data_IF_254851471350
#
_entry.id   IF_254851471350
#
_cell.length_a   1.000
_cell.length_b   1.000
_cell.length_c   1.000
_cell.angle_alpha   90.00
_cell.angle_beta   90.00
_cell.angle_gamma   90.00
#
_symmetry.space_group_name_H-M   'P 1'
#
loop_
_entity.id
_entity.type
_entity.pdbx_description
1 polymer ?
#
# COMPACT_ATOMS: atom_id res chain seq x y z
N UNK A 1 -13.72 -5.62 -21.10
CA UNK A 1 -14.11 -3.59 -21.62
C UNK A 1 -13.17 -3.46 -22.14
N UNK A 2 -13.23 -2.38 -22.61
CA UNK A 2 -11.93 -1.67 -23.61
C UNK A 2 -11.79 -1.38 -22.16
N UNK A 3 -10.29 -1.22 -22.72
CA UNK A 3 -9.42 0.04 -21.40
C UNK A 3 -9.73 1.15 -21.09
N UNK A 4 -9.74 1.63 -19.85
CA UNK A 4 -10.87 2.82 -19.11
C UNK A 4 -10.70 4.37 -19.85
N UNK A 5 -9.30 4.15 -20.42
CA UNK A 5 -9.13 5.37 -21.19
C UNK A 5 -9.36 5.22 -23.49
N UNK A 6 -9.64 4.55 -23.49
CA UNK A 6 -10.36 3.84 -24.88
C UNK A 6 -10.08 5.08 -25.86
N UNK A 7 -9.98 5.65 -26.23
CA UNK A 7 -10.95 7.31 -27.39
C UNK A 7 -11.33 6.33 -29.00
N UNK A 8 -11.75 5.05 -29.30
CA UNK A 8 -11.67 4.54 -30.70
C UNK A 8 -10.34 4.51 -31.34
N UNK A 9 -9.33 4.87 -31.01
CA UNK A 9 -7.89 4.74 -31.65
C UNK A 9 -7.19 3.10 -31.59
N UNK A 10 -6.56 2.60 -32.69
CA UNK A 10 -5.66 1.49 -31.94
C UNK A 10 -4.27 2.25 -31.50
N UNK A 11 -4.36 1.83 -30.52
CA UNK A 11 -2.74 2.02 -29.65
C UNK A 11 -1.35 0.99 -30.24
N UNK A 12 -0.28 1.15 -29.90
CA UNK A 12 0.74 0.98 -30.63
C UNK A 12 1.11 -0.49 -29.86
N UNK A 13 0.81 -1.79 -29.79
CA UNK A 13 1.74 -2.87 -29.30
C UNK A 13 2.44 -2.80 -28.49
N UNK A 14 3.73 -2.37 -28.94
CA UNK A 14 4.89 -2.27 -28.34
C UNK A 14 4.64 -1.07 -26.78
N UNK A 15 4.07 -0.51 -27.14
CA UNK A 15 3.68 0.64 -26.18
C UNK A 15 2.69 -0.19 -25.20
N UNK A 16 1.90 -0.62 -25.64
CA UNK A 16 1.01 -1.68 -24.40
C UNK A 16 1.78 -2.62 -23.93
N UNK A 17 2.68 -3.19 -24.22
CA UNK A 17 3.26 -4.28 -23.75
C UNK A 17 4.67 -3.32 -22.93
N UNK A 18 5.17 -2.50 -23.15
CA UNK A 18 5.83 -1.46 -22.37
C UNK A 18 4.91 -0.84 -20.79
N UNK A 19 4.17 -0.41 -20.99
CA UNK A 19 2.92 -0.01 -20.00
C UNK A 19 2.51 -1.44 -18.58
N UNK A 20 2.05 -2.09 -19.56
CA UNK A 20 1.46 -3.58 -19.07
C UNK A 20 2.26 -4.64 -18.72
N UNK A 21 3.50 -4.90 -19.34
CA UNK A 21 4.07 -6.44 -19.27
C UNK A 21 5.30 -6.22 -18.12
N UNK A 22 5.56 -5.07 -17.75
CA UNK A 22 6.26 -4.49 -16.09
C UNK A 22 5.77 -4.34 -14.72
N UNK A 23 4.69 -4.16 -15.07
CA UNK A 23 3.45 -3.96 -14.12
C UNK A 23 2.63 -5.01 -13.05
N UNK A 24 2.56 -6.09 -13.75
CA UNK A 24 1.37 -7.42 -13.84
C UNK A 24 2.03 -8.07 -12.23
N UNK A 25 3.18 -7.96 -12.24
CA UNK A 25 3.89 -8.71 -10.61
C UNK A 25 3.86 -7.55 -9.77
N UNK A 26 4.18 -6.61 -10.49
CA UNK A 26 4.55 -5.59 -8.77
C UNK A 26 2.23 -5.39 -8.52
N UNK A 27 1.63 -5.19 -9.41
CA UNK A 27 0.28 -4.47 -9.05
C UNK A 27 -0.17 -5.97 -8.24
N UNK A 28 0.30 -7.05 -8.97
CA UNK A 28 -0.71 -8.48 -7.80
C UNK A 28 0.02 -7.99 -6.44
N UNK A 29 0.73 -7.28 -6.06
CA UNK A 29 1.17 -6.99 -4.79
C UNK A 29 -0.33 -6.06 -4.01
N UNK A 30 -0.39 -5.44 -5.04
CA UNK A 30 -1.62 -4.28 -4.52
C UNK A 30 -3.41 -4.98 -4.24
N UNK A 31 -3.59 -6.32 -4.90
CA UNK A 31 -4.78 -6.65 -4.78
C UNK A 31 -5.19 -6.45 -3.65
N UNK A 32 -4.99 -7.15 -2.54
CA UNK A 32 -5.73 -7.07 -1.06
C UNK A 32 -5.93 -5.63 -0.69
N UNK A 33 -4.74 -4.23 -1.40
CA UNK A 33 -5.25 -3.23 -0.69
C UNK A 33 -6.23 -2.29 -1.84
N UNK A 34 -6.27 -2.37 -2.85
CA UNK A 34 -7.42 -2.14 -3.89
C UNK A 34 -8.90 -2.72 -3.40
N UNK A 35 -8.82 -4.02 -2.88
CA UNK A 35 -9.66 -3.98 -2.23
C UNK A 35 -10.46 -3.97 -1.18
N UNK A 36 -9.32 -3.99 -0.17
CA UNK A 36 -9.56 -2.43 1.34
C UNK A 36 -10.33 -0.92 0.92
N UNK A 37 -9.41 -0.35 -0.65
CA UNK A 37 -9.93 0.63 -0.30
C UNK A 37 -11.16 1.02 -1.22
N UNK A 38 -11.51 0.30 -1.94
CA UNK A 38 -13.07 -0.26 -2.19
C UNK A 38 -14.07 -0.92 -1.63
N UNK A 39 -13.68 -1.53 -0.35
CA UNK A 39 -14.73 -1.91 0.44
C UNK A 39 -14.98 -0.56 1.24
N UNK A 40 -13.77 0.33 1.75
CA UNK A 40 -14.37 1.68 2.11
C UNK A 40 -14.62 2.56 1.36
N UNK A 41 -14.88 2.41 -0.10
CA UNK A 41 -15.04 3.34 -1.08
C UNK A 41 -16.45 3.26 -1.34
N UNK A 42 -17.01 2.05 -1.11
CA UNK A 42 -18.42 1.84 -1.57
C UNK A 42 -19.43 2.01 0.07
N UNK A 43 -18.56 1.59 0.99
CA UNK A 43 -19.10 2.11 1.93
C UNK A 43 -19.77 3.46 2.14
N UNK A 44 -18.88 4.28 1.62
CA UNK A 44 -18.82 5.55 1.69
C UNK A 44 -19.65 5.90 0.47
N UNK A 45 -20.14 5.45 -0.28
CA UNK A 45 -21.16 5.81 -1.56
C UNK A 45 -22.45 5.15 -1.17
N UNK A 46 -22.39 4.28 -0.12
CA UNK A 46 -23.82 3.51 0.27
C UNK A 46 -24.31 4.65 1.33
N UNK A 47 -23.34 5.16 2.22
CA UNK A 47 -23.68 5.98 3.68
C UNK A 47 -24.37 7.46 2.72
N UNK A 48 -23.95 7.99 1.78
CA UNK A 48 -24.64 8.82 1.19
C UNK A 48 -24.99 8.80 0.10
N UNK A 49 -25.82 7.61 -0.01
CA UNK A 49 -26.88 7.51 -0.81
C UNK A 49 -27.12 7.33 -2.34
N UNK A 50 -25.80 7.09 -2.46
CA UNK A 50 -25.32 6.62 -3.77
C UNK A 50 -25.39 5.43 -4.13
N UNK A 51 -25.11 4.62 -3.32
CA UNK A 51 -25.70 2.90 -3.83
C UNK A 51 -26.31 2.65 -2.59
N UNK A 52 -27.90 1.85 -3.37
CA UNK A 52 -27.86 1.67 -2.76
C UNK A 52 -27.92 0.30 -1.42
N UNK A 53 -29.05 -0.18 -0.41
CA UNK A 53 -27.97 -1.38 0.60
C UNK A 53 -28.03 -2.19 -0.42
N UNK A 54 -28.62 -2.71 -1.38
CA UNK A 54 -28.54 -4.21 -2.00
C UNK A 54 -27.25 -4.10 -2.99
N UNK A 55 -27.60 -3.01 -3.55
CA UNK A 55 -26.12 -3.06 -4.32
C UNK A 55 -24.79 -2.91 -3.57
N UNK A 56 -24.89 -2.11 -2.70
CA UNK A 56 -23.49 -2.16 -1.67
C UNK A 56 -23.24 -3.72 -0.67
N UNK A 57 -24.17 -4.31 -0.79
CA UNK A 57 -23.97 -5.74 -0.22
C UNK A 57 -23.26 -6.18 -1.54
N UNK A 58 -23.97 -6.28 -2.76
CA UNK A 58 -23.60 -7.29 -4.27
C UNK A 58 -21.87 -6.71 -4.09
N UNK A 59 -21.61 -5.44 -4.56
CA UNK A 59 -20.16 -5.28 -3.96
C UNK A 59 -19.11 -5.74 -2.79
N UNK A 60 -19.47 -5.29 -1.95
CA UNK A 60 -19.17 -5.96 -0.63
C UNK A 60 -18.60 -7.70 -0.58
N UNK A 61 -19.99 -8.62 -1.18
CA UNK A 61 -19.94 -9.64 -1.31
C UNK A 61 -18.06 -9.94 -2.24
N UNK A 62 -18.37 -9.28 -3.65
CA UNK A 62 -17.93 -9.73 -4.72
C UNK A 62 -16.49 -9.50 -4.17
N UNK A 63 -15.81 -8.03 -3.39
CA UNK A 63 -14.53 -7.39 -3.20
C UNK A 63 -14.18 -8.40 -2.16
N UNK A 64 -15.09 -9.10 -1.01
CA UNK A 64 -14.75 -10.05 -0.45
C UNK A 64 -14.61 -11.51 -0.96
N UNK A 65 -14.97 -11.82 -2.14
CA UNK A 65 -14.64 -12.98 -2.89
C UNK A 65 -13.35 -12.73 -3.39
N UNK A 66 -13.12 -11.39 -3.93
CA UNK A 66 -11.84 -11.45 -4.59
C UNK A 66 -10.45 -11.91 -3.35
N UNK A 67 -10.30 -11.45 -1.94
CA UNK A 67 -9.96 -11.34 -1.00
C UNK A 67 -9.03 -13.44 -0.71
N UNK A 68 -10.49 -13.94 -0.87
CA UNK A 68 -10.67 -15.51 -0.66
C UNK A 68 -9.91 -16.37 -1.96
N UNK A 69 -9.84 -15.36 -3.80
CA UNK A 69 -9.18 -16.03 -4.53
C UNK A 69 -7.42 -15.75 -4.43
N UNK A 70 -7.63 -14.30 -4.27
CA UNK A 70 -6.20 -14.07 -3.84
C UNK A 70 -5.35 -14.75 -2.78
N UNK A 71 -6.18 -15.32 -1.55
CA UNK A 71 -5.49 -16.05 -0.58
C UNK A 71 -5.08 -17.37 -1.25
N UNK A 72 -5.92 -17.76 -2.18
CA UNK A 72 -5.48 -19.48 -2.86
C UNK A 72 -4.64 -19.07 -4.56
N UNK A 73 -3.90 -17.73 -4.55
CA UNK A 73 -3.68 -17.48 -6.10
C UNK A 73 -4.82 -17.03 -7.47
N UNK A 74 -5.97 -17.51 -7.06
CA UNK A 74 -6.60 -17.87 -8.24
C UNK A 74 -7.09 -16.59 -8.74
N UNK A 75 -7.31 -15.56 -8.07
CA UNK A 75 -7.22 -13.75 -8.42
C UNK A 75 -6.05 -13.53 -9.13
N UNK A 76 -6.30 -13.35 -10.21
CA UNK A 76 -4.43 -13.23 -11.42
C UNK A 76 -5.08 -11.83 -12.22
N UNK A 77 -3.66 -11.21 -11.70
CA UNK A 77 -3.66 -9.79 -12.91
C UNK A 77 -3.12 -10.76 -14.94
N UNK A 78 -3.88 -10.43 -15.54
CA UNK A 78 -3.44 -10.86 -16.63
C UNK A 78 -3.43 -9.55 -17.48
N UNK A 79 -2.30 -10.24 -18.89
CA UNK A 79 -1.97 -8.54 -19.93
C UNK A 79 -2.80 -8.12 -20.34
N UNK A 80 -4.39 -8.41 -20.15
CA UNK A 80 -5.33 -8.08 -20.83
C UNK A 80 -6.30 -6.86 -19.67
N UNK A 81 -5.76 -7.36 -18.51
CA UNK A 81 -5.94 -6.46 -17.57
C UNK A 81 -4.46 -5.42 -17.21
N UNK A 82 -5.14 -3.91 -17.77
CA UNK A 82 -4.25 -2.76 -17.38
C UNK A 82 -3.58 -2.64 -16.05
N UNK A 83 -4.15 -3.24 -15.34
CA UNK A 83 -3.80 -3.08 -13.69
C UNK A 83 -4.52 -3.71 -12.93
N UNK A 84 -4.02 -3.31 -11.98
CA UNK A 84 -4.78 -4.45 -10.37
C UNK A 84 -6.24 -3.91 -10.43
N UNK A 85 -6.16 -3.13 -10.67
CA UNK A 85 -7.72 -1.83 -10.36
C UNK A 85 -8.61 -1.89 -11.56
N UNK A 86 -7.80 -2.70 -12.39
CA UNK A 86 -8.81 -2.62 -13.97
C UNK A 86 -9.27 -4.39 -13.47
N UNK A 87 -8.39 -5.17 -13.61
CA UNK A 87 -8.93 -6.49 -13.11
C UNK A 87 -10.04 -6.56 -11.99
N UNK A 88 -9.80 -5.52 -11.14
CA UNK A 88 -11.12 -5.83 -10.03
C UNK A 88 -12.22 -5.32 -10.15
N UNK A 89 -12.25 -4.04 -11.12
CA UNK A 89 -13.29 -3.59 -11.76
C UNK A 89 -14.31 -4.61 -12.53
N UNK A 90 -13.34 -5.21 -13.36
CA UNK A 90 -14.05 -5.83 -14.31
C UNK A 90 -14.99 -7.29 -14.01
N UNK A 91 -14.09 -7.52 -12.25
CA UNK A 91 -14.83 -8.55 -11.50
C UNK A 91 -15.87 -8.49 -11.14
N UNK A 92 -15.85 -7.23 -10.62
CA UNK A 92 -17.40 -6.84 -9.92
C UNK A 92 -17.90 -6.55 -10.98
N UNK A 93 -17.85 -5.93 -12.07
CA UNK A 93 -19.28 -5.59 -13.17
C UNK A 93 -19.48 -6.93 -13.47
N UNK A 94 -18.72 -8.33 -13.86
CA UNK A 94 -19.08 -9.44 -14.04
C UNK A 94 -19.90 -10.56 -13.01
N UNK A 95 -19.26 -9.91 -11.74
CA UNK A 95 -20.61 -10.23 -10.66
C UNK A 95 -21.55 -9.90 -10.00
N UNK A 96 -21.43 -8.76 -10.04
CA UNK A 96 -22.38 -7.54 -9.15
C UNK A 96 -22.91 -6.28 -10.20
N UNK A 97 -22.76 -6.91 -11.78
CA UNK A 97 -23.39 -6.19 -12.52
C UNK A 97 -23.49 -4.60 -12.68
N UNK A 98 -24.42 -4.09 -12.56
CA UNK A 98 -24.54 -2.73 -13.24
C UNK A 98 -24.05 -1.98 -11.57
N UNK A 99 -24.05 -2.38 -10.49
CA UNK A 99 -23.88 -2.18 -9.62
C UNK A 99 -21.85 -1.93 -9.57
N UNK A 100 -21.10 -3.04 -9.94
CA UNK A 100 -20.33 -2.75 -10.55
C UNK A 100 -19.85 -1.83 -11.15
N UNK A 101 -20.31 -1.33 -12.21
CA UNK A 101 -19.97 -0.16 -13.18
C UNK A 101 -20.06 1.49 -11.50
N UNK A 102 -20.42 1.20 -11.11
CA UNK A 102 -20.56 2.71 -10.07
C UNK A 102 -19.69 2.54 -9.58
N UNK A 103 -18.25 1.41 -8.91
CA UNK A 103 -17.47 1.90 -8.23
C UNK A 103 -16.47 2.77 -8.13
N UNK A 104 -16.85 3.54 -9.43
CA UNK A 104 -15.58 4.77 -9.89
C UNK A 104 -16.34 6.02 -9.85
N UNK A 105 -17.59 6.30 -8.92
CA UNK A 105 -17.97 7.58 -9.05
C UNK A 105 -17.76 7.98 -7.90
N UNK A 106 -17.28 9.47 -7.99
CA UNK A 106 -16.18 10.20 -7.15
C UNK A 106 -14.64 9.54 -6.82
N UNK A 107 -14.13 8.95 -7.52
CA UNK A 107 -12.87 8.20 -7.38
C UNK A 107 -12.04 8.00 -8.75
N UNK A 108 -11.12 8.18 -8.81
CA UNK A 108 -9.77 8.43 -9.58
C UNK A 108 -8.75 7.63 -9.76
N UNK A 109 -8.49 6.65 -10.43
CA UNK A 109 -7.08 6.20 -10.34
C UNK A 109 -6.15 6.68 -9.78
N UNK A 110 -5.77 8.04 -9.53
CA UNK A 110 -5.01 9.15 -9.28
C UNK A 110 -5.36 8.62 -7.63
N UNK A 111 -5.99 8.98 -6.96
CA UNK A 111 -6.51 8.92 -5.79
C UNK A 111 -6.44 7.12 -4.66
N UNK A 112 -6.66 6.07 -6.12
CA UNK A 112 -6.87 4.83 -5.57
C UNK A 112 -5.62 4.25 -5.43
N UNK A 113 -4.92 4.36 -6.66
CA UNK A 113 -3.52 4.11 -6.30
C UNK A 113 -2.57 4.50 -5.52
N UNK A 114 -2.90 5.71 -4.86
CA UNK A 114 -2.50 6.32 -3.48
C UNK A 114 -3.15 5.96 -2.16
N UNK A 115 -4.34 5.43 -2.13
CA UNK A 115 -4.40 4.59 -1.00
C UNK A 115 -3.86 2.84 -0.89
N UNK A 116 -3.97 2.38 -2.35
CA UNK A 116 -3.10 1.47 -2.16
C UNK A 116 -1.70 0.96 -1.81
N UNK A 117 -0.82 2.24 -2.27
CA UNK A 117 0.79 2.10 -1.68
C UNK A 117 0.83 2.62 -0.56
N UNK A 118 -0.32 3.70 0.09
CA UNK A 118 -0.05 4.33 1.31
C UNK A 118 -0.22 2.82 2.53
N UNK A 119 -1.16 2.16 1.95
CA UNK A 119 -1.46 0.76 3.13
C UNK A 119 -0.63 -0.02 2.94
N UNK A 120 -0.01 -0.54 1.56
CA UNK A 120 0.83 -1.29 1.17
C UNK A 120 2.16 -0.98 1.89
N UNK A 121 2.88 0.26 2.30
CA UNK A 121 3.55 0.56 2.77
C UNK A 121 3.53 0.80 4.55
N UNK A 122 2.45 0.96 4.68
CA UNK A 122 1.54 1.10 6.09
C UNK A 122 2.43 -0.93 6.96
N UNK A 123 1.65 -1.82 5.84
CA UNK A 123 2.10 -2.92 5.69
C UNK A 123 4.06 -3.44 5.90
N UNK A 124 4.63 -3.17 4.94
CA UNK A 124 6.15 -3.19 4.78
C UNK A 124 6.61 -2.17 6.06
N UNK A 125 6.38 -1.50 6.24
CA UNK A 125 6.91 -0.39 7.61
C UNK A 125 7.12 -1.17 8.54
N UNK A 126 5.48 -1.74 9.35
CA UNK A 126 5.73 -2.98 10.45
C UNK A 126 6.45 -3.82 9.63
N UNK A 127 6.75 -4.60 8.70
CA UNK A 127 7.28 -6.03 8.76
C UNK A 127 8.86 -5.61 8.87
N UNK A 128 9.22 -4.31 8.31
CA UNK A 128 10.66 -3.85 8.20
C UNK A 128 11.22 -3.64 9.76
N UNK A 129 10.37 -2.87 10.78
CA UNK A 129 10.35 -2.46 12.02
C UNK A 129 10.21 -3.84 13.07
N UNK A 130 9.41 -4.71 12.29
CA UNK A 130 9.45 -5.82 13.21
C UNK A 130 11.05 -6.79 12.97
N UNK A 131 11.13 -7.03 11.99
CA UNK A 131 12.87 -7.50 11.46
C UNK A 131 14.10 -6.82 11.68
N UNK A 132 14.39 -5.57 12.15
CA UNK A 132 14.72 -4.93 12.54
C UNK A 132 14.88 -4.81 14.39
N UNK A 133 14.19 -5.35 15.20
CA UNK A 133 13.72 -5.60 16.26
C UNK A 133 14.33 -6.27 16.74
N UNK A 134 13.95 -7.62 15.89
CA UNK A 134 14.43 -8.83 15.48
C UNK A 134 16.34 -9.13 15.91
N UNK A 135 16.55 -8.30 14.81
CA UNK A 135 17.95 -8.01 14.73
C UNK A 135 18.67 -7.05 15.79
N UNK A 136 17.88 -6.58 16.48
CA UNK A 136 18.67 -5.87 17.24
C UNK A 136 18.57 -6.60 18.34
N UNK A 137 17.70 -7.37 18.96
CA UNK A 137 17.39 -8.49 19.85
C UNK A 137 18.73 -9.85 19.85
N UNK A 138 19.00 -10.06 18.63
CA UNK A 138 19.96 -11.03 18.78
C UNK A 138 20.96 -10.35 18.87
N UNK A 139 21.46 -9.69 17.86
CA UNK A 139 23.00 -8.80 18.27
C UNK A 139 22.89 -8.07 19.73
N UNK A 140 21.84 -7.51 20.31
CA UNK A 140 22.12 -7.30 22.00
C UNK A 140 22.18 -9.10 22.74
N UNK A 141 21.72 -10.52 22.54
CA UNK A 141 22.53 -11.72 22.76
C UNK A 141 23.25 -12.11 22.34
N UNK A 142 23.53 -11.45 21.02
CA UNK A 142 25.33 -11.92 20.81
C UNK A 142 26.54 -11.40 21.81
N UNK A 143 25.81 -9.77 22.05
CA UNK A 143 26.85 -8.99 22.58
C UNK A 143 26.79 -9.53 24.30
N UNK A 144 26.01 -10.13 25.15
CA UNK A 144 25.52 -10.44 26.19
C UNK A 144 26.89 -11.84 26.33
N UNK A 145 26.67 -12.44 25.43
CA UNK A 145 27.32 -14.22 25.28
C UNK A 145 28.93 -13.71 25.18
N UNK A 146 29.27 -12.55 24.43
CA UNK A 146 30.89 -12.32 24.22
C UNK A 146 31.21 -11.54 24.52
N UNK A 147 30.73 -10.80 26.25
CA UNK A 147 31.01 -9.48 26.71
C UNK A 147 32.53 -9.72 26.85
N UNK A 148 32.67 -10.53 27.45
CA UNK A 148 34.51 -10.90 28.00
C UNK A 148 35.37 -11.71 26.76
N UNK A 149 34.81 -11.80 25.34
CA UNK A 149 35.36 -12.96 24.25
C UNK A 149 36.26 -11.31 23.79
N UNK A 150 37.83 -11.22 23.84
CA UNK A 150 38.67 -10.57 23.67
C UNK A 150 38.50 -10.45 22.05
N UNK A 151 38.44 -9.55 21.59
CA UNK A 151 39.08 -9.00 20.09
C UNK A 151 40.17 -7.86 20.20
N UNK A 152 40.63 -7.41 19.14
CA UNK A 152 41.59 -6.36 18.40
C UNK A 152 40.79 -4.93 18.48
N UNK A 153 40.15 -3.89 19.07
CA UNK A 153 39.88 -2.84 18.01
C UNK A 153 40.49 -2.38 17.15
N UNK A 154 39.74 -1.85 15.93
CA UNK A 154 40.44 -1.09 14.63
C UNK A 154 40.07 0.44 14.71
N UNK A 155 41.01 0.88 13.98
CA UNK A 155 41.13 1.97 13.24
C UNK A 155 41.94 2.18 12.22
N UNK A 156 41.67 3.08 11.13
CA UNK A 156 42.26 3.01 9.22
C UNK A 156 42.94 1.60 9.50
N UNK A 157 42.07 0.71 9.46
CA UNK A 157 42.04 -0.98 9.50
C UNK A 157 43.74 -1.58 10.37
N UNK A 158 44.24 -0.74 11.19
CA UNK A 158 44.93 -0.86 12.02
C UNK A 158 44.83 -1.25 13.61
N UNK A 159 45.49 -2.30 14.16
CA UNK A 159 44.84 -2.79 15.57
C UNK A 159 45.62 -1.22 16.46
N UNK A 160 44.50 -0.83 17.34
CA UNK A 160 44.60 -0.16 18.19
C UNK A 160 44.67 -0.83 19.68
N UNK A 161 43.30 -0.62 20.32
CA UNK A 161 43.25 -0.81 21.62
C UNK A 161 42.52 -2.36 21.88
N UNK A 162 42.74 -3.41 22.47
CA UNK A 162 42.02 -4.86 23.07
C UNK A 162 40.88 -3.79 23.43
N UNK A 163 39.55 -4.91 23.08
CA UNK A 163 37.99 -4.47 22.92
C UNK A 163 37.46 -6.06 22.93
N UNK A 164 36.31 -6.08 23.16
CA UNK A 164 35.46 -7.74 23.02
C UNK A 164 34.65 -7.69 21.95
N UNK A 165 34.36 -8.67 21.26
CA UNK A 165 33.41 -8.85 20.66
C UNK A 165 31.82 -8.34 20.75
N UNK A 166 31.82 -8.64 22.35
CA UNK A 166 30.34 -8.33 23.26
C UNK A 166 30.06 -6.50 22.82
N UNK A 167 31.42 -5.74 22.84
CA UNK A 167 30.97 -4.21 22.80
C UNK A 167 31.13 -4.05 21.16
N UNK A 168 31.35 -4.92 20.44
CA UNK A 168 31.09 -5.07 18.49
C UNK A 168 30.08 -4.54 18.41
N UNK A 169 29.25 -6.13 18.97
CA UNK A 169 28.20 -6.54 18.57
C UNK A 169 26.81 -5.66 19.27
N UNK A 170 27.58 -5.24 20.40
CA UNK A 170 26.24 -3.91 20.71
C UNK A 170 26.18 -2.64 19.89
N UNK A 171 27.55 -2.42 19.78
CA UNK A 171 27.29 -1.26 18.82
C UNK A 171 26.45 -1.14 17.24
N UNK A 172 26.54 -2.20 16.76
CA UNK A 172 25.71 -2.57 15.61
C UNK A 172 23.92 -2.47 16.24
N UNK A 173 23.93 -3.06 17.46
CA UNK A 173 22.77 -2.83 17.93
C UNK A 173 21.79 -1.50 18.05
N UNK A 174 22.84 -0.72 18.88
CA UNK A 174 22.85 0.51 19.58
C UNK A 174 22.02 1.43 18.09
N UNK A 175 23.55 1.32 16.99
CA UNK A 175 23.35 1.70 15.59
C UNK A 175 22.05 1.97 15.62
N UNK A 176 21.37 -0.03 14.95
CA UNK A 176 20.04 -0.18 14.67
C UNK A 176 19.19 0.47 15.43
N UNK A 177 18.83 1.05 16.80
CA UNK A 177 17.74 1.71 17.63
C UNK A 177 17.61 3.42 16.78
N UNK A 178 18.76 3.94 17.06
CA UNK A 178 18.58 4.61 16.12
C UNK A 178 17.84 4.54 14.69
N UNK A 179 18.04 4.10 13.74
CA UNK A 179 17.37 3.86 12.45
C UNK A 179 15.80 3.33 12.80
N UNK A 180 15.57 2.88 14.07
CA UNK A 180 14.33 3.00 14.30
C UNK A 180 13.62 4.13 14.00
N UNK A 181 14.35 5.29 14.18
CA UNK A 181 12.90 6.79 14.11
C UNK A 181 13.34 7.23 13.18
N UNK A 182 13.58 6.58 11.85
CA UNK A 182 13.53 7.02 10.38
C UNK A 182 12.32 6.26 10.25
N UNK A 183 12.29 4.82 10.96
CA UNK A 183 11.39 3.83 10.35
C UNK A 183 9.76 4.54 10.95
N UNK A 184 9.69 5.20 12.32
CA UNK A 184 8.49 5.56 12.77
C UNK A 184 8.08 7.11 11.97
N UNK A 185 9.56 8.00 11.78
CA UNK A 185 8.88 8.98 10.97
C UNK A 185 8.38 8.42 9.66
N UNK A 186 8.96 7.73 9.15
CA UNK A 186 8.59 7.41 7.77
C UNK A 186 7.17 6.43 7.83
N UNK A 187 6.36 6.08 8.87
CA UNK A 187 4.96 5.32 9.04
C UNK A 187 4.31 7.07 9.73
N UNK A 188 4.45 7.61 10.43
CA UNK A 188 3.79 8.99 10.68
C UNK A 188 3.18 9.61 9.27
N UNK A 189 4.08 10.20 8.25
CA UNK A 189 4.04 10.66 7.21
C UNK A 189 3.47 9.79 6.35
N UNK A 190 3.52 8.48 6.22
CA UNK A 190 2.53 8.11 5.37
C UNK A 190 1.10 7.94 6.06
N UNK A 191 0.87 7.36 7.40
CA UNK A 191 -0.31 7.42 7.91
C UNK A 191 -1.55 8.43 7.79
N UNK A 192 -1.68 9.05 6.42
CA UNK A 192 -2.99 9.48 5.88
C UNK A 192 -3.56 9.35 5.16
N UNK A 193 -5.05 9.65 4.69
CA UNK A 193 -5.57 8.77 3.79
C UNK A 193 -5.55 9.83 2.90
N UNK A 194 -5.51 9.20 1.34
CA UNK A 194 -5.67 9.98 -0.07
C UNK A 194 -7.10 9.65 -0.49
N UNK A 195 -7.97 9.24 -0.36
CA UNK A 195 -9.02 8.55 -0.44
C UNK A 195 -10.16 9.98 -0.70
N UNK A 196 -10.72 10.16 -1.87
CA UNK A 196 -11.41 11.54 -2.16
C UNK A 196 -11.08 12.70 -2.45
N UNK A 197 -9.87 12.57 -2.88
CA UNK A 197 -9.21 13.44 -3.74
C UNK A 197 -8.93 13.52 -5.00
N UNK A 198 -9.92 12.53 -5.84
CA UNK A 198 -9.98 11.78 -7.05
C UNK A 198 -8.82 12.31 -8.08
N UNK A 199 -8.90 12.99 -8.96
CA UNK A 199 -8.33 13.24 -10.22
C UNK A 199 -6.89 14.30 -9.42
N UNK A 200 -7.56 15.13 -8.40
CA UNK A 200 -6.41 16.29 -7.42
C UNK A 200 -6.81 17.37 -7.21
N UNK A 201 -8.55 17.54 -7.86
CA UNK A 201 -8.89 18.81 -7.68
C UNK A 201 -10.61 18.57 -6.71
N UNK A 202 -10.67 17.07 -6.00
CA UNK A 202 -11.80 17.28 -5.60
C UNK A 202 -12.82 16.51 -6.31
N UNK A 203 -14.19 16.40 -5.76
CA UNK A 203 -15.18 15.74 -6.61
C UNK A 203 -16.53 16.66 -6.18
N UNK A 204 -17.33 16.69 -6.74
CA UNK A 204 -18.63 17.52 -6.98
C UNK A 204 -20.01 17.12 -5.99
N UNK A 205 -19.50 16.13 -5.32
CA UNK A 205 -20.50 15.15 -4.54
C UNK A 205 -19.81 15.74 -2.86
N UNK A 206 -20.57 15.40 -1.79
CA UNK A 206 -20.58 15.43 -0.56
C UNK A 206 -19.99 13.89 -0.03
N UNK A 207 -19.12 13.59 -0.66
CA UNK A 207 -18.03 12.34 -0.01
C UNK A 207 -17.81 12.88 1.52
N UNK A 208 -18.02 11.79 2.20
CA UNK A 208 -17.38 11.27 3.63
C UNK A 208 -15.45 11.05 3.69
N UNK A 209 -14.58 11.69 3.26
CA UNK A 209 -13.11 11.03 3.73
C UNK A 209 -12.81 10.95 4.51
N UNK A 210 -13.37 11.06 5.86
CA UNK A 210 -12.80 10.61 7.37
C UNK A 210 -13.69 9.71 7.76
N UNK A 211 -14.77 9.39 6.96
CA UNK A 211 -15.40 7.86 7.05
C UNK A 211 -14.59 6.96 6.36
N UNK A 212 -13.94 6.84 4.84
CA UNK A 212 -13.32 6.27 4.58
C UNK A 212 -11.62 6.15 5.45
N UNK A 213 -10.80 7.80 5.41
CA UNK A 213 -10.01 6.88 6.58
C UNK A 213 -9.81 6.38 7.31
N UNK A 214 -11.19 6.46 8.46
CA UNK A 214 -11.44 5.51 9.66
C UNK A 214 -11.50 4.04 9.13
N UNK A 215 -12.37 3.33 8.55
CA UNK A 215 -12.47 2.64 8.12
C UNK A 215 -11.30 2.06 7.47
N UNK A 216 -10.15 2.21 6.36
CA UNK A 216 -8.73 1.72 6.70
C UNK A 216 -7.77 2.08 7.26
N UNK A 217 -7.83 2.49 8.46
CA UNK A 217 -7.27 2.81 9.70
C UNK A 217 -6.32 3.69 9.41
N UNK A 218 -6.41 4.34 8.94
CA UNK A 218 -5.74 5.63 8.59
C UNK A 218 -5.49 6.59 10.15
N UNK A 219 -4.80 7.60 10.32
CA UNK A 219 -4.85 8.53 11.66
C UNK A 219 -5.64 9.42 11.04
N UNK A 220 -5.35 10.10 10.15
CA UNK A 220 -6.06 11.19 9.45
C UNK A 220 -5.99 10.98 7.73
N UNK A 221 -7.33 12.45 7.63
CA UNK A 221 -7.36 12.47 6.08
C UNK A 221 -6.33 13.30 5.68
N UNK A 222 -5.87 13.57 4.08
CA UNK A 222 -4.63 14.34 3.60
C UNK A 222 -5.51 15.44 3.31
N UNK A 223 -5.41 16.67 4.02
CA UNK A 223 -6.71 17.60 3.98
C UNK A 223 -6.91 18.39 2.10
N UNK A 224 -5.47 18.64 2.16
CA UNK A 224 -5.43 19.49 0.85
C UNK A 224 -5.22 18.37 -0.53
N UNK A 225 -6.05 18.58 -1.28
CA UNK A 225 -6.29 17.04 -2.44
C UNK A 225 -5.30 17.68 -3.55
N UNK A 226 -4.53 18.92 -3.86
CA UNK A 226 -3.17 18.87 -4.78
C UNK A 226 -2.28 18.43 -4.24
N UNK A 227 -2.20 18.01 -2.95
CA UNK A 227 -0.82 17.94 -1.78
C UNK A 227 -1.00 16.61 -2.20
N UNK A 228 -2.32 15.54 -2.27
CA UNK A 228 -2.18 14.43 -2.05
C UNK A 228 -1.56 13.92 -3.53
N UNK A 229 -1.56 14.53 -4.51
CA UNK A 229 -1.36 14.16 -5.90
C UNK A 229 0.33 14.40 -6.01
N UNK A 230 0.63 15.51 -5.33
CA UNK A 230 2.13 15.97 -5.09
C UNK A 230 2.92 14.98 -4.43
N UNK A 231 2.11 14.27 -3.26
CA UNK A 231 3.05 13.31 -2.14
C UNK A 231 3.23 11.79 -2.78
N UNK A 232 2.91 12.04 -4.49
CA UNK A 232 3.32 10.54 -5.24
C UNK A 232 5.09 10.48 -4.78
N UNK A 233 5.82 9.55 -4.17
CA UNK A 233 6.81 9.19 -4.40
C UNK A 233 7.70 9.95 -3.86
N UNK A 234 6.89 10.38 -2.13
CA UNK A 234 7.68 10.99 -0.90
C UNK A 234 7.63 9.92 -0.24
#
# INVERSE_FOLDING_TARGET
>A
MTKLWQKGYHLNEQVERFEAAQNSVLDARLIRHDVWGSLAHTAMLAKIGVLTESEHKALKDALCSILQLEATHEFTITLADEDVHTRVENYLVAVAGAAGKKIHMARSRNDQVLVDLRLYAKEQLHSVAAKLCHLCTTLLSLASRHTNTPMPGYTHMQRAMLSSVGLWAASFGEALLDDEQLLSAAYVLNDQSPLGSAAGYGVPIPIDRQYCADLLGFSRVQNNVIYVQNSRGK
#
